data_IF_367743923896
#
_entry.id   IF_367743923896
#
_cell.length_a   1.000
_cell.length_b   1.000
_cell.length_c   1.000
_cell.angle_alpha   90.00
_cell.angle_beta   90.00
_cell.angle_gamma   90.00
#
_symmetry.space_group_name_H-M   'P 1'
#
loop_
_entity.id
_entity.type
_entity.pdbx_description
1 polymer ?
#
# COMPACT_ATOMS: atom_id res chain seq x y z
N UNK A 1 -0.83 -11.44 11.23
CA UNK A 1 -0.37 -10.12 9.94
C UNK A 1 -0.84 -10.71 8.70
N UNK A 2 -1.61 -9.80 7.97
CA UNK A 2 -2.38 -9.93 6.67
C UNK A 2 -1.18 -10.51 5.44
N UNK A 3 -1.86 -11.22 4.63
CA UNK A 3 -1.15 -12.25 3.93
C UNK A 3 -0.76 -11.42 2.73
N UNK A 4 -1.30 -10.17 2.16
CA UNK A 4 -0.66 -9.22 1.24
C UNK A 4 0.56 -8.81 2.11
N UNK A 5 1.07 -8.49 3.54
CA UNK A 5 1.98 -7.98 4.31
C UNK A 5 3.03 -9.03 4.26
N UNK A 6 2.71 -10.32 4.29
CA UNK A 6 3.89 -11.45 4.62
C UNK A 6 3.98 -11.97 2.43
N UNK A 7 3.04 -11.72 1.60
CA UNK A 7 3.65 -11.85 0.56
C UNK A 7 4.33 -10.57 -0.04
N UNK A 8 4.14 -9.89 0.59
CA UNK A 8 5.32 -8.10 0.26
C UNK A 8 6.54 -8.16 0.91
N UNK A 9 6.42 -8.52 1.91
CA UNK A 9 7.92 -8.92 2.44
C UNK A 9 8.40 -10.52 2.20
N UNK A 10 7.70 -11.15 1.83
CA UNK A 10 8.11 -12.40 1.02
C UNK A 10 9.24 -12.51 -0.18
N UNK A 11 8.48 -11.07 -0.85
CA UNK A 11 8.79 -11.36 -2.04
C UNK A 11 10.35 -9.92 -2.36
N UNK A 12 9.87 -9.06 -1.21
CA UNK A 12 11.36 -8.30 -0.61
C UNK A 12 12.40 -9.33 -0.16
N UNK A 13 11.89 -10.53 0.33
CA UNK A 13 12.74 -10.70 1.13
C UNK A 13 13.62 -11.46 -0.22
N UNK A 14 12.65 -12.14 -1.08
CA UNK A 14 13.30 -13.06 -2.12
C UNK A 14 13.75 -12.21 -3.40
N UNK A 15 13.47 -10.87 -3.51
CA UNK A 15 14.24 -10.49 -4.45
C UNK A 15 15.44 -9.95 -3.59
N UNK A 16 15.62 -9.97 -2.36
CA UNK A 16 17.09 -9.33 -1.43
C UNK A 16 17.82 -11.00 -1.90
N UNK A 17 16.98 -11.98 -1.56
CA UNK A 17 17.70 -13.37 -0.89
C UNK A 17 18.32 -13.33 -2.94
N UNK A 18 17.51 -13.14 -3.97
CA UNK A 18 18.24 -13.32 -5.35
C UNK A 18 19.58 -12.59 -5.54
N UNK A 19 18.96 -11.12 -5.33
CA UNK A 19 19.87 -10.39 -5.50
C UNK A 19 21.92 -10.17 -4.80
N UNK A 20 21.31 -10.95 -3.28
CA UNK A 20 22.48 -10.84 -2.85
C UNK A 20 23.23 -12.64 -3.45
N UNK A 21 22.43 -13.66 -3.61
CA UNK A 21 23.04 -14.54 -4.41
C UNK A 21 23.43 -15.03 -4.94
N UNK A 22 23.29 -13.94 -6.22
CA UNK A 22 23.88 -13.39 -7.56
C UNK A 22 25.20 -12.68 -7.19
N UNK A 23 25.25 -11.47 -6.28
CA UNK A 23 26.47 -11.27 -5.92
C UNK A 23 27.03 -11.89 -5.05
N UNK A 24 26.99 -13.28 -4.12
CA UNK A 24 28.02 -13.67 -3.50
C UNK A 24 28.23 -15.07 -4.71
N UNK A 25 27.75 -15.25 -5.85
CA UNK A 25 28.09 -16.10 -6.87
C UNK A 25 29.37 -15.49 -7.80
N UNK A 26 28.97 -13.96 -7.74
CA UNK A 26 30.05 -13.90 -8.58
C UNK A 26 31.36 -13.64 -7.55
N UNK A 27 31.52 -13.20 -6.36
CA UNK A 27 32.16 -12.72 -5.22
C UNK A 27 33.30 -13.58 -5.59
N UNK A 28 32.39 -15.37 -5.26
CA UNK A 28 33.11 -16.41 -5.07
C UNK A 28 33.74 -17.00 -6.19
N UNK A 29 33.44 -16.43 -7.77
CA UNK A 29 33.98 -16.87 -9.05
C UNK A 29 35.36 -15.95 -9.08
N UNK A 30 35.38 -15.19 -8.29
CA UNK A 30 36.60 -14.06 -8.59
C UNK A 30 37.50 -14.48 -7.37
N UNK A 31 37.08 -14.49 -5.95
CA UNK A 31 37.86 -15.08 -5.55
C UNK A 31 38.34 -16.42 -5.34
N UNK A 32 37.81 -17.62 -5.21
CA UNK A 32 37.84 -18.73 -5.39
C UNK A 32 37.64 -19.63 -6.53
N UNK A 33 37.00 -19.32 -7.28
CA UNK A 33 36.52 -19.72 -8.78
C UNK A 33 38.05 -20.10 -9.57
N UNK A 34 38.11 -21.26 -10.00
CA UNK A 34 39.16 -21.61 -10.86
C UNK A 34 39.47 -20.86 -11.84
N UNK A 35 40.70 -20.53 -12.62
CA UNK A 35 40.61 -19.55 -13.43
C UNK A 35 41.13 -20.86 -14.79
N UNK A 36 40.03 -20.49 -15.75
CA UNK A 36 40.07 -21.33 -17.12
C UNK A 36 39.85 -20.84 -18.12
N UNK A 37 40.28 -21.35 -19.28
CA UNK A 37 39.64 -20.86 -20.86
C UNK A 37 38.36 -21.22 -21.09
N UNK A 38 37.68 -20.22 -21.66
CA UNK A 38 36.11 -20.74 -22.06
C UNK A 38 36.32 -20.05 -23.26
N UNK A 39 35.87 -20.98 -24.41
CA UNK A 39 35.37 -20.96 -26.05
C UNK A 39 34.27 -20.72 -26.27
N UNK A 40 33.65 -19.12 -26.61
CA UNK A 40 32.15 -18.74 -26.35
C UNK A 40 31.45 -19.22 -28.06
N UNK A 41 30.45 -19.91 -27.89
CA UNK A 41 29.86 -20.58 -28.95
C UNK A 41 29.26 -19.65 -29.65
N UNK A 42 28.55 -18.70 -28.58
CA UNK A 42 27.57 -18.19 -29.64
C UNK A 42 26.69 -17.01 -28.63
N UNK A 43 26.26 -16.07 -29.13
CA UNK A 43 25.55 -14.70 -28.28
C UNK A 43 23.97 -14.62 -28.65
N UNK A 44 22.96 -14.62 -28.03
CA UNK A 44 22.06 -13.94 -28.20
C UNK A 44 21.34 -12.74 -27.37
N UNK A 45 20.29 -11.85 -28.48
CA UNK A 45 20.01 -10.96 -27.64
C UNK A 45 20.94 -9.48 -28.64
N UNK A 46 20.59 -8.16 -28.50
CA UNK A 46 21.23 -7.47 -29.28
C UNK A 46 21.88 -6.15 -28.47
N UNK A 47 21.17 -5.36 -26.81
CA UNK A 47 21.74 -4.61 -26.05
C UNK A 47 22.31 -5.29 -24.98
N UNK A 48 22.02 -6.33 -24.65
CA UNK A 48 22.41 -7.60 -23.45
C UNK A 48 22.60 -8.67 -23.90
N UNK A 49 23.61 -9.19 -24.99
CA UNK A 49 24.07 -10.13 -25.44
C UNK A 49 23.72 -11.04 -24.29
N UNK A 50 23.33 -12.37 -24.23
CA UNK A 50 23.62 -13.40 -23.12
C UNK A 50 24.35 -14.66 -24.19
N UNK A 51 25.78 -14.91 -23.57
CA UNK A 51 26.60 -15.81 -24.77
C UNK A 51 26.76 -17.08 -23.96
N UNK A 52 26.62 -18.07 -24.63
CA UNK A 52 27.01 -19.60 -24.51
C UNK A 52 28.43 -20.45 -24.23
N UNK A 53 29.29 -21.02 -23.32
CA UNK A 53 30.26 -21.39 -23.98
C UNK A 53 30.83 -22.84 -23.62
N UNK A 54 31.89 -23.26 -23.54
CA UNK A 54 32.38 -24.51 -23.45
C UNK A 54 34.27 -24.10 -22.49
N UNK A 55 34.00 -24.80 -21.39
CA UNK A 55 35.14 -24.83 -20.81
C UNK A 55 35.53 -25.88 -20.32
N UNK A 56 36.87 -26.39 -19.84
CA UNK A 56 37.71 -27.63 -19.10
C UNK A 56 38.11 -27.12 -17.98
N UNK A 57 37.77 -27.62 -16.74
CA UNK A 57 37.83 -27.83 -15.52
C UNK A 57 39.04 -28.25 -14.94
N UNK A 58 40.03 -27.90 -14.25
CA UNK A 58 41.74 -28.41 -13.78
C UNK A 58 41.79 -29.64 -13.42
N UNK A 59 40.57 -30.55 -12.94
CA UNK A 59 40.24 -31.68 -13.00
C UNK A 59 40.48 -32.19 -13.91
N UNK A 60 40.09 -31.91 -15.57
CA UNK A 60 40.02 -32.42 -16.72
C UNK A 60 38.62 -32.29 -17.37
N UNK A 61 37.55 -32.24 -16.42
CA UNK A 61 36.12 -32.16 -16.58
C UNK A 61 35.53 -31.33 -17.81
N UNK A 62 35.18 -31.65 -18.65
CA UNK A 62 34.31 -30.45 -19.39
C UNK A 62 32.93 -29.81 -18.99
N UNK A 63 33.10 -28.56 -19.09
CA UNK A 63 31.34 -28.23 -18.97
C UNK A 63 31.50 -27.03 -19.68
N UNK A 64 29.62 -26.92 -19.25
CA UNK A 64 29.49 -26.04 -20.36
C UNK A 64 28.04 -24.92 -19.85
N UNK A 65 27.95 -23.61 -20.33
CA UNK A 65 26.75 -22.83 -19.93
C UNK A 65 27.05 -21.21 -20.23
N UNK A 66 25.97 -20.44 -19.50
CA UNK A 66 26.42 -19.30 -19.52
C UNK A 66 27.86 -18.79 -19.20
N UNK A 67 28.21 -17.76 -20.45
CA UNK A 67 29.60 -16.59 -20.43
C UNK A 67 28.98 -15.25 -20.12
N UNK A 68 29.35 -14.63 -18.82
CA UNK A 68 28.52 -13.50 -18.08
C UNK A 68 29.78 -12.80 -18.91
N UNK A 69 29.02 -11.51 -19.22
CA UNK A 69 30.42 -10.39 -20.14
C UNK A 69 30.79 -10.68 -21.04
N UNK A 70 31.01 -11.78 -21.68
CA UNK A 70 31.19 -11.84 -22.96
C UNK A 70 30.16 -11.01 -23.98
N UNK A 71 30.52 -11.00 -25.41
CA UNK A 71 30.24 -10.32 -26.00
C UNK A 71 30.16 -10.82 -27.41
N UNK A 72 29.32 -10.21 -28.73
CA UNK A 72 29.57 -10.68 -29.42
C UNK A 72 30.83 -10.94 -30.38
N UNK A 73 32.04 -9.99 -30.28
CA UNK A 73 33.18 -10.17 -30.53
C UNK A 73 33.94 -11.29 -29.86
N UNK A 74 33.63 -11.70 -29.11
CA UNK A 74 34.20 -13.28 -28.23
C UNK A 74 33.86 -14.41 -28.97
N UNK A 75 32.93 -14.32 -29.89
CA UNK A 75 32.33 -15.50 -30.23
C UNK A 75 33.27 -16.46 -31.42
N UNK A 76 33.48 -17.88 -30.81
CA UNK A 76 34.66 -18.02 -31.77
C UNK A 76 36.16 -18.12 -31.14
N UNK A 77 36.33 -17.35 -29.69
CA UNK A 77 37.15 -16.68 -29.33
C UNK A 77 37.43 -17.61 -27.65
N UNK A 78 38.79 -17.82 -27.86
CA UNK A 78 39.28 -18.36 -26.04
C UNK A 78 39.46 -17.12 -24.82
N UNK A 79 38.67 -17.33 -24.37
CA UNK A 79 38.81 -16.23 -23.49
C UNK A 79 38.90 -16.56 -21.90
N UNK A 80 39.89 -15.95 -21.22
CA UNK A 80 39.73 -16.01 -19.93
C UNK A 80 38.86 -15.95 -18.89
N UNK A 81 38.00 -17.47 -18.24
CA UNK A 81 37.13 -17.10 -17.22
C UNK A 81 37.34 -17.36 -15.98
N UNK A 82 36.20 -16.82 -14.91
CA UNK A 82 36.46 -17.36 -13.36
C UNK A 82 35.32 -18.50 -13.52
N UNK A 83 35.60 -19.70 -13.15
CA UNK A 83 34.11 -20.45 -13.54
C UNK A 83 33.12 -20.57 -11.82
N UNK A 84 32.05 -20.11 -11.90
CA UNK A 84 30.87 -20.55 -10.64
C UNK A 84 30.16 -21.47 -10.56
N UNK A 85 30.33 -22.21 -9.17
CA UNK A 85 29.71 -23.56 -9.13
C UNK A 85 28.44 -23.68 -9.60
N UNK A 86 27.92 -22.60 -9.98
CA UNK A 86 25.80 -22.83 -10.21
C UNK A 86 25.56 -22.34 -11.42
N UNK A 87 26.32 -21.01 -11.60
CA UNK A 87 26.02 -20.01 -12.47
C UNK A 87 26.85 -19.49 -13.83
N UNK A 88 27.86 -20.36 -13.88
CA UNK A 88 28.38 -20.65 -15.29
C UNK A 88 29.47 -19.61 -15.01
N UNK A 89 30.37 -19.07 -16.14
CA UNK A 89 31.48 -18.32 -16.18
C UNK A 89 32.04 -17.24 -16.36
N UNK A 90 31.92 -16.47 -15.79
CA UNK A 90 32.63 -14.55 -15.47
C UNK A 90 33.80 -14.73 -16.33
N UNK A 91 34.12 -13.72 -17.13
CA UNK A 91 34.98 -12.93 -18.21
C UNK A 91 35.87 -12.57 -16.90
N UNK A 92 37.21 -12.78 -17.05
CA UNK A 92 38.03 -12.32 -15.87
C UNK A 92 38.28 -10.94 -16.45
N UNK A 93 37.53 -9.63 -15.92
CA UNK A 93 37.48 -8.03 -16.38
C UNK A 93 37.21 -7.42 -14.94
N UNK A 94 38.15 -7.50 -14.11
CA UNK A 94 38.31 -6.87 -12.78
C UNK A 94 37.01 -5.40 -12.67
N UNK A 95 36.97 -4.33 -13.92
CA UNK A 95 35.96 -3.64 -13.81
C UNK A 95 34.45 -3.92 -14.03
N UNK A 96 34.59 -5.55 -14.41
CA UNK A 96 33.08 -6.36 -14.82
C UNK A 96 32.94 -6.57 -13.43
N UNK A 97 33.00 -7.09 -12.14
CA UNK A 97 32.95 -7.63 -11.45
C UNK A 97 32.49 -6.42 -10.15
N UNK A 98 33.75 -5.26 -10.38
CA UNK A 98 33.53 -4.33 -9.54
C UNK A 98 32.03 -3.36 -9.93
N UNK A 99 31.40 -3.57 -10.99
CA UNK A 99 30.22 -3.09 -11.68
C UNK A 99 29.35 -3.22 -10.80
N UNK A 100 29.53 -4.89 -11.06
CA UNK A 100 28.22 -5.65 -10.12
C UNK A 100 28.34 -5.29 -8.31
N UNK A 101 29.01 -5.49 -8.05
CA UNK A 101 29.42 -5.38 -6.83
C UNK A 101 28.67 -3.74 -6.05
N UNK A 102 29.39 -3.00 -6.96
CA UNK A 102 28.59 -1.58 -6.32
C UNK A 102 27.05 -1.61 -6.72
N UNK A 103 26.29 -2.76 -7.56
CA UNK A 103 24.87 -2.49 -7.62
C UNK A 103 24.68 -3.65 -6.12
N UNK A 104 24.90 -4.25 -6.00
CA UNK A 104 24.36 -4.96 -4.74
C UNK A 104 24.54 -3.82 -3.44
N UNK A 105 25.71 -3.34 -3.32
CA UNK A 105 26.24 -2.05 -2.54
C UNK A 105 24.72 -1.00 -2.29
N UNK A 106 24.67 -0.40 -3.83
CA UNK A 106 23.13 0.03 -3.96
C UNK A 106 22.15 -0.28 -3.19
N UNK A 107 21.69 -1.68 -3.89
CA UNK A 107 20.61 -2.44 -3.50
C UNK A 107 20.19 -2.73 -1.54
N UNK A 108 21.24 -2.95 -1.12
CA UNK A 108 21.12 -3.19 0.39
C UNK A 108 21.26 -1.84 0.86
N UNK A 109 21.76 -0.75 0.51
CA UNK A 109 22.14 0.58 1.22
C UNK A 109 20.75 1.01 0.73
N UNK A 110 19.87 1.25 -0.56
CA UNK A 110 18.89 1.34 -0.83
C UNK A 110 17.83 0.56 0.38
N UNK A 111 17.97 -0.92 0.62
CA UNK A 111 17.11 -1.51 1.65
C UNK A 111 17.18 -1.13 2.85
N UNK A 112 18.73 -1.02 3.46
CA UNK A 112 18.56 -0.62 4.52
C UNK A 112 18.01 0.77 4.50
N UNK A 113 18.13 1.86 4.06
CA UNK A 113 17.53 3.06 4.20
C UNK A 113 16.17 2.96 3.62
N UNK A 114 15.28 1.89 3.37
CA UNK A 114 14.36 1.98 3.76
C UNK A 114 13.60 1.44 4.58
N UNK A 115 13.99 0.10 5.42
CA UNK A 115 14.30 -0.38 6.84
C UNK A 115 14.29 0.56 7.65
N UNK A 116 15.21 1.73 7.61
CA UNK A 116 15.34 2.20 8.86
C UNK A 116 14.42 3.64 8.50
N UNK A 117 13.81 3.93 7.18
CA UNK A 117 12.46 5.04 7.06
C UNK A 117 11.76 4.26 7.96
N UNK A 118 11.25 3.32 7.60
CA UNK A 118 9.74 2.29 8.07
C UNK A 118 10.40 2.38 9.85
N UNK A 119 11.25 2.00 10.23
CA UNK A 119 11.41 2.06 11.53
C UNK A 119 11.10 3.46 12.34
N UNK A 120 11.81 4.48 11.80
CA UNK A 120 11.59 5.90 12.42
C UNK A 120 10.27 6.21 12.47
N UNK A 121 9.60 6.15 11.19
CA UNK A 121 8.33 5.98 11.13
C UNK A 121 7.34 5.02 12.10
N UNK A 122 7.80 4.26 12.51
CA UNK A 122 6.97 3.51 13.29
C UNK A 122 7.25 3.72 14.85
N UNK A 123 8.60 4.06 15.10
CA UNK A 123 8.80 4.82 16.23
C UNK A 123 8.09 6.44 16.52
N UNK A 124 8.32 6.93 15.95
CA UNK A 124 7.35 8.56 16.09
C UNK A 124 6.05 8.43 16.02
N UNK A 125 5.52 7.40 15.18
CA UNK A 125 4.13 7.15 15.40
C UNK A 125 3.81 6.33 16.49
N UNK A 126 4.43 5.26 17.19
CA UNK A 126 4.52 4.80 18.55
C UNK A 126 4.53 5.78 19.63
N UNK A 127 5.43 6.99 19.72
CA UNK A 127 5.79 7.70 20.61
C UNK A 127 4.58 8.64 20.29
N UNK A 128 3.94 9.69 19.25
CA UNK A 128 2.60 10.31 19.33
C UNK A 128 1.51 9.62 20.00
N UNK A 129 1.35 7.84 19.68
CA UNK A 129 0.62 7.68 20.50
C UNK A 129 0.15 7.41 21.81
N UNK A 130 1.43 7.41 22.73
CA UNK A 130 1.74 7.66 23.41
C UNK A 130 1.64 8.94 24.39
N UNK A 131 2.35 9.77 23.70
CA UNK A 131 2.14 11.35 24.30
C UNK A 131 0.32 11.52 24.33
N UNK A 132 -0.60 11.04 22.97
CA UNK A 132 -2.12 11.16 22.99
C UNK A 132 -2.56 10.88 24.11
N UNK A 133 -1.90 9.36 24.64
CA UNK A 133 -2.41 8.70 25.59
C UNK A 133 -2.36 9.47 27.45
N UNK A 134 -1.16 10.22 26.97
CA UNK A 134 -0.71 10.74 28.87
C UNK A 134 -1.49 12.28 28.34
N UNK A 135 -1.70 12.95 27.39
CA UNK A 135 -2.31 13.94 27.52
C UNK A 135 -3.83 13.86 27.76
N UNK A 136 -4.61 12.84 27.62
CA UNK A 136 -6.03 12.66 27.64
C UNK A 136 -6.82 13.25 28.93
N UNK A 137 -7.14 14.80 28.52
CA UNK A 137 -8.39 15.26 29.48
C UNK A 137 -9.20 14.35 29.81
N UNK A 138 -10.07 14.92 31.40
CA UNK A 138 -11.50 13.86 31.51
C UNK A 138 -12.73 14.48 30.59
N UNK A 139 -12.62 15.93 29.85
CA UNK A 139 -13.15 15.90 29.10
C UNK A 139 -13.21 15.18 27.47
N UNK A 140 -12.33 14.56 27.18
CA UNK A 140 -11.99 13.49 25.84
C UNK A 140 -12.32 11.79 26.60
N UNK A 141 -12.50 11.82 25.05
CA UNK A 141 -13.13 10.26 25.15
C UNK A 141 -11.96 9.42 24.34
N UNK A 142 -11.16 8.67 25.00
CA UNK A 142 -10.07 8.26 23.92
C UNK A 142 -10.64 6.44 23.33
N UNK A 143 -10.58 6.45 22.04
CA UNK A 143 -10.70 5.06 21.79
C UNK A 143 -9.46 4.20 21.12
N UNK A 144 -9.17 3.06 21.75
CA UNK A 144 -7.89 2.30 21.01
C UNK A 144 -8.61 0.92 20.28
N UNK A 145 -8.53 1.34 18.79
CA UNK A 145 -8.56 -0.08 18.36
C UNK A 145 -7.25 -0.68 18.88
N UNK A 146 -8.01 -2.51 19.21
CA UNK A 146 -7.69 -3.26 19.33
C UNK A 146 -8.05 -4.50 18.39
N UNK A 147 -7.24 -4.89 17.44
CA UNK A 147 -7.69 -6.08 16.05
C UNK A 147 -9.40 -5.64 15.58
N UNK A 148 -10.66 -6.33 16.33
CA UNK A 148 -11.49 -5.90 15.89
C UNK A 148 -12.23 -5.47 16.82
N UNK A 149 -11.82 -4.66 18.18
CA UNK A 149 -12.60 -4.11 19.06
C UNK A 149 -12.29 -2.45 19.44
N UNK A 150 -12.94 -1.76 19.50
CA UNK A 150 -12.54 -0.97 20.55
C UNK A 150 -12.69 -0.70 21.92
N UNK A 151 -11.30 -0.28 22.04
CA UNK A 151 -11.46 0.05 23.68
C UNK A 151 -11.49 1.34 23.95
N UNK A 152 -11.88 2.02 25.37
CA UNK A 152 -11.60 2.78 25.79
C UNK A 152 -10.23 3.42 26.37
N UNK A 153 -9.95 4.40 27.84
CA UNK A 153 -9.01 4.14 28.51
C UNK A 153 -8.55 3.29 29.44
N UNK A 154 -9.68 2.81 29.71
CA UNK A 154 -9.88 1.69 30.83
C UNK A 154 -9.42 0.33 30.66
N UNK A 155 -10.34 0.34 28.74
CA UNK A 155 -9.79 -0.78 28.75
C UNK A 155 -11.05 -1.48 28.02
N UNK A 156 -12.27 -1.06 28.88
CA UNK A 156 -13.72 -1.83 28.50
C UNK A 156 -13.58 -1.52 26.51
N UNK A 157 -14.83 -2.33 26.17
CA UNK A 157 -15.09 -2.27 25.17
C UNK A 157 -16.38 -1.33 24.86
N UNK A 158 -16.35 -0.82 24.00
CA UNK A 158 -16.89 0.64 23.68
C UNK A 158 -17.38 0.17 21.71
N UNK A 159 -17.01 -0.23 21.13
CA UNK A 159 -17.56 -1.00 19.71
C UNK A 159 -16.67 -2.58 19.42
N UNK A 160 -17.54 -3.20 18.53
CA UNK A 160 -16.67 -4.43 17.85
C UNK A 160 -17.55 -4.74 16.27
N UNK A 161 -16.29 -4.88 15.99
CA UNK A 161 -16.42 -4.93 14.13
C UNK A 161 -16.55 -6.56 14.16
N UNK A 162 -17.39 -7.10 13.56
CA UNK A 162 -17.67 -8.16 12.79
C UNK A 162 -17.03 -7.80 11.23
N UNK A 163 -16.32 -8.98 10.89
CA UNK A 163 -15.98 -9.13 9.56
C UNK A 163 -15.96 -10.50 8.56
N UNK A 164 -16.62 -10.75 7.46
CA UNK A 164 -16.92 -11.50 6.50
C UNK A 164 -15.48 -11.10 5.50
N UNK A 165 -14.60 -12.43 5.74
CA UNK A 165 -13.14 -12.70 4.71
C UNK A 165 -12.12 -11.54 5.49
N UNK A 166 -12.16 -10.61 4.27
CA UNK A 166 -10.95 -8.99 4.63
C UNK A 166 -12.09 -8.01 4.83
N UNK A 167 -13.51 -8.10 5.04
CA UNK A 167 -14.67 -6.79 4.78
C UNK A 167 -15.38 -6.72 6.13
N UNK A 168 -15.44 -5.62 6.83
CA UNK A 168 -15.73 -5.37 7.72
C UNK A 168 -17.75 -5.43 7.64
N UNK A 169 -18.28 -6.33 8.07
CA UNK A 169 -20.13 -6.23 7.32
C UNK A 169 -21.15 -5.59 8.63
N UNK A 170 -20.55 -5.60 9.93
CA UNK A 170 -21.18 -4.71 10.86
C UNK A 170 -20.20 -4.70 12.13
N UNK A 171 -20.73 -3.17 12.65
CA UNK A 171 -20.38 -2.72 14.22
C UNK A 171 -21.49 -2.89 14.79
N UNK A 172 -21.20 -3.12 15.90
CA UNK A 172 -22.08 -3.41 17.83
C UNK A 172 -21.46 -2.62 18.62
N UNK A 173 -22.16 -1.60 19.03
CA UNK A 173 -21.52 -0.92 20.28
C UNK A 173 -22.26 -1.37 21.68
N UNK A 174 -21.86 -0.95 23.00
CA UNK A 174 -21.45 -1.07 24.26
C UNK A 174 -23.13 -0.97 24.22
N UNK A 175 -24.05 -0.65 24.03
CA UNK A 175 -25.56 -0.81 24.30
C UNK A 175 -26.15 -1.61 23.62
N UNK A 176 -25.29 -2.47 22.78
CA UNK A 176 -26.11 -3.73 21.89
C UNK A 176 -26.39 -2.83 20.49
N UNK A 177 -26.31 -2.21 20.46
CA UNK A 177 -26.98 -1.00 18.92
C UNK A 177 -26.03 -1.82 17.85
N UNK A 178 -26.48 -2.06 16.75
CA UNK A 178 -26.18 -2.50 15.64
C UNK A 178 -26.17 -1.84 14.49
N UNK A 179 -25.15 -2.07 13.48
CA UNK A 179 -25.10 -1.94 12.41
C UNK A 179 -24.59 -2.46 11.67
N UNK A 180 -25.54 -2.86 10.17
CA UNK A 180 -24.63 -2.66 8.68
C UNK A 180 -23.52 -2.08 8.19
N UNK A 181 -22.68 -2.62 7.62
CA UNK A 181 -21.37 -2.25 7.25
C UNK A 181 -21.88 -2.29 5.72
N UNK A 182 -21.89 -1.32 4.62
CA UNK A 182 -21.36 -1.61 3.25
C UNK A 182 -20.43 -1.20 3.31
N UNK A 183 -19.61 -1.59 2.32
CA UNK A 183 -18.17 -1.32 1.45
C UNK A 183 -17.97 -1.14 -0.09
N UNK A 184 -17.38 0.31 -0.18
CA UNK A 184 -17.71 0.51 -1.39
C UNK A 184 -15.63 0.95 -1.77
N UNK A 185 -15.34 1.31 -3.07
CA UNK A 185 -13.62 1.77 -3.26
C UNK A 185 -13.24 3.08 -2.03
N UNK A 186 -12.75 3.38 -1.56
CA UNK A 186 -12.91 4.52 -0.42
C UNK A 186 -13.84 4.73 0.13
N UNK A 187 -15.03 4.10 0.07
CA UNK A 187 -16.16 4.61 1.02
C UNK A 187 -16.75 3.43 1.91
N UNK A 188 -17.41 3.75 2.92
CA UNK A 188 -18.06 2.93 4.04
C UNK A 188 -19.51 3.68 4.44
N UNK A 189 -20.26 2.78 4.44
CA UNK A 189 -22.06 3.44 4.35
C UNK A 189 -22.03 2.29 5.40
N UNK A 190 -22.90 2.71 6.21
CA UNK A 190 -23.38 2.64 7.68
C UNK A 190 -24.77 2.41 7.66
N UNK A 191 -25.91 1.21 7.75
CA UNK A 191 -26.92 1.44 7.62
C UNK A 191 -27.30 0.82 9.44
N UNK A 192 -28.77 1.41 10.03
CA UNK A 192 -29.05 1.15 11.06
C UNK A 192 -29.72 -0.91 10.94
N UNK A 193 -30.00 -1.07 12.33
CA UNK A 193 -31.05 -2.54 12.19
C UNK A 193 -32.16 -2.46 11.47
N UNK A 194 -33.09 -1.37 10.91
CA UNK A 194 -33.74 -0.96 9.76
C UNK A 194 -33.90 -0.79 8.95
N UNK A 195 -32.28 -1.67 8.48
CA UNK A 195 -31.52 -1.32 7.36
C UNK A 195 -31.61 0.29 6.54
N UNK A 196 -31.90 1.36 7.53
CA UNK A 196 -31.59 2.85 6.96
C UNK A 196 -30.33 3.56 6.94
N UNK A 197 -30.10 4.30 6.07
CA UNK A 197 -28.87 4.85 6.32
C UNK A 197 -28.38 5.60 7.15
N UNK A 198 -27.24 5.48 8.25
CA UNK A 198 -27.20 6.32 9.10
C UNK A 198 -26.21 7.35 8.67
N UNK A 199 -25.68 7.03 7.79
CA UNK A 199 -24.60 7.83 6.85
C UNK A 199 -23.12 7.37 6.20
N UNK A 200 -22.40 8.04 6.05
CA UNK A 200 -20.89 7.34 5.23
C UNK A 200 -20.10 8.10 5.31
N UNK A 201 -18.79 7.03 5.06
CA UNK A 201 -17.16 7.98 5.10
C UNK A 201 -16.74 8.20 3.97
N UNK A 202 -16.32 8.65 3.41
CA UNK A 202 -16.20 8.79 1.97
C UNK A 202 -14.52 8.96 1.81
N UNK A 203 -13.71 8.97 1.59
CA UNK A 203 -12.00 9.37 0.77
C UNK A 203 -12.47 10.62 -0.19
N UNK A 204 -12.11 11.46 -0.05
CA UNK A 204 -11.55 12.26 -0.64
C UNK A 204 -10.06 12.51 -1.47
N UNK A 205 -10.83 11.83 -3.11
CA UNK A 205 -9.75 11.92 -4.04
C UNK A 205 -9.39 13.06 -4.92
N UNK A 206 -9.57 14.37 -4.44
CA UNK A 206 -9.47 15.56 -5.07
C UNK A 206 -7.87 15.58 -5.22
N UNK A 207 -7.27 16.56 -6.08
CA UNK A 207 -5.98 15.99 -6.77
C UNK A 207 -4.83 17.00 -5.40
N UNK A 208 -5.35 16.74 -4.49
CA UNK A 208 -3.97 17.13 -3.47
C UNK A 208 -3.19 15.49 -2.84
N UNK A 209 -1.96 16.14 -2.21
CA UNK A 209 -1.32 15.19 -2.26
C UNK A 209 -1.46 14.40 -0.50
N UNK A 210 -2.57 15.11 -0.17
CA UNK A 210 -3.05 15.00 1.48
C UNK A 210 -4.57 14.13 1.27
N UNK A 211 -4.33 12.90 2.22
CA UNK A 211 -5.32 11.87 2.42
C UNK A 211 -6.00 12.81 3.22
N UNK A 212 -7.59 12.49 2.32
CA UNK A 212 -8.86 13.31 3.87
C UNK A 212 -9.98 12.51 3.40
N UNK A 213 -11.08 12.67 4.26
CA UNK A 213 -11.91 12.21 4.56
C UNK A 213 -13.40 12.63 4.81
N UNK A 214 -14.37 12.86 4.04
CA UNK A 214 -15.71 13.46 4.60
C UNK A 214 -16.68 12.22 5.08
N UNK A 215 -17.22 12.86 6.36
CA UNK A 215 -18.37 12.03 7.25
C UNK A 215 -19.21 12.94 6.27
N UNK A 216 -20.71 11.67 5.79
CA UNK A 216 -21.86 12.22 5.30
C UNK A 216 -23.05 11.81 6.69
N UNK A 217 -23.86 12.49 7.06
CA UNK A 217 -24.86 12.27 7.73
C UNK A 217 -25.87 10.75 7.09
N UNK A 218 -26.86 10.94 7.56
CA UNK A 218 -28.31 9.82 7.12
C UNK A 218 -29.13 11.05 6.02
N UNK A 219 -28.61 12.42 5.82
CA UNK A 219 -29.46 13.28 4.62
C UNK A 219 -28.27 13.31 4.10
N UNK A 220 -27.08 12.82 3.61
CA UNK A 220 -26.18 13.09 2.81
C UNK A 220 -25.90 14.32 3.06
N UNK A 221 -25.89 15.14 3.93
CA UNK A 221 -24.97 16.40 4.22
C UNK A 221 -23.53 15.91 4.74
N UNK A 222 -22.45 16.61 4.32
CA UNK A 222 -21.64 16.78 5.20
C UNK A 222 -21.53 16.92 6.68
N UNK A 223 -20.96 16.24 7.74
CA UNK A 223 -21.16 16.41 8.98
C UNK A 223 -19.64 16.51 9.60
N UNK A 224 -18.39 16.05 9.09
CA UNK A 224 -17.28 15.91 9.71
C UNK A 224 -16.30 15.70 8.48
N UNK A 225 -14.78 16.23 8.72
CA UNK A 225 -13.93 15.98 7.74
C UNK A 225 -12.72 15.34 8.83
N UNK A 226 -12.02 14.44 8.33
CA UNK A 226 -10.92 13.30 8.81
C UNK A 226 -9.65 13.98 7.89
N UNK A 227 -8.58 15.06 8.71
CA UNK A 227 -7.73 15.15 7.10
C UNK A 227 -6.10 15.40 8.26
N UNK A 228 -5.26 14.85 7.18
CA UNK A 228 -3.76 14.70 7.85
C UNK A 228 -3.61 16.44 8.15
N UNK A 229 -2.82 16.40 8.97
CA UNK A 229 -2.15 17.92 9.49
C UNK A 229 -0.86 17.87 8.83
N UNK A 230 -0.10 16.88 8.31
CA UNK A 230 1.06 17.07 7.22
C UNK A 230 1.28 15.84 6.90
N UNK A 231 1.62 15.81 6.01
CA UNK A 231 2.29 14.27 5.31
C UNK A 231 3.51 13.52 6.09
N UNK A 232 4.07 14.60 6.91
CA UNK A 232 5.01 13.74 7.83
C UNK A 232 4.64 13.21 9.25
N UNK A 233 3.40 13.56 9.19
CA UNK A 233 2.66 13.28 10.74
C UNK A 233 1.49 12.17 10.69
N UNK A 234 1.83 11.61 11.89
CA UNK A 234 0.71 10.24 11.95
C UNK A 234 -0.73 10.85 12.79
N UNK A 235 -0.53 12.01 12.92
CA UNK A 235 -1.84 12.31 13.59
C UNK A 235 -2.76 13.01 12.54
N UNK A 236 -4.12 13.32 12.76
CA UNK A 236 -5.08 13.43 11.74
C UNK A 236 -6.11 13.98 12.55
N UNK A 237 -6.77 15.29 12.08
CA UNK A 237 -7.70 16.02 12.71
C UNK A 237 -8.88 15.56 12.35
N UNK A 238 -10.11 15.74 13.60
CA UNK A 238 -11.33 15.55 13.29
C UNK A 238 -12.11 16.77 13.61
N UNK A 239 -12.65 17.82 12.30
CA UNK A 239 -13.64 18.73 12.64
C UNK A 239 -14.78 19.06 12.04
N UNK A 240 -15.29 19.66 12.25
CA UNK A 240 -16.62 19.89 11.86
C UNK A 240 -16.46 20.54 10.73
N UNK A 241 -17.71 20.79 10.35
CA UNK A 241 -17.94 22.10 8.28
C UNK A 241 -17.54 23.17 8.84
N UNK A 242 -17.37 23.52 9.82
CA UNK A 242 -16.98 24.95 10.28
C UNK A 242 -15.12 25.10 11.13
N UNK A 243 -14.73 24.00 10.58
CA UNK A 243 -13.20 23.68 10.43
C UNK A 243 -12.87 23.59 12.44
N UNK A 244 -14.00 23.22 13.19
CA UNK A 244 -13.85 23.69 14.33
C UNK A 244 -13.29 22.26 15.14
N UNK A 245 -12.06 21.95 15.38
CA UNK A 245 -11.69 21.13 15.78
C UNK A 245 -12.25 19.75 17.37
N UNK A 246 -12.97 19.03 17.38
CA UNK A 246 -13.47 17.84 17.88
C UNK A 246 -12.92 16.47 18.44
N UNK A 247 -11.84 16.60 17.35
CA UNK A 247 -10.74 14.93 17.61
C UNK A 247 -9.35 14.97 17.08
N UNK A 248 -8.58 13.59 17.26
CA UNK A 248 -7.47 13.66 16.95
C UNK A 248 -6.99 12.24 16.73
N UNK A 249 -7.16 11.90 15.57
CA UNK A 249 -6.84 10.25 15.07
C UNK A 249 -5.19 9.87 14.67
N UNK A 250 -4.68 9.18 15.65
CA UNK A 250 -3.39 9.15 15.55
C UNK A 250 -3.15 7.33 14.91
N UNK A 251 -2.76 7.67 13.65
CA UNK A 251 -2.17 6.46 12.84
C UNK A 251 -1.00 6.02 12.73
N UNK A 252 -0.81 4.55 13.99
CA UNK A 252 0.59 3.97 13.90
C UNK A 252 0.45 2.68 13.48
N UNK A 253 1.25 1.96 13.21
CA UNK A 253 1.46 0.81 13.13
C UNK A 253 0.87 -0.37 13.82
N UNK A 254 0.22 -1.02 13.41
CA UNK A 254 -0.77 -1.96 14.20
C UNK A 254 -1.50 -1.24 15.37
N UNK A 255 -1.46 0.11 15.45
CA UNK A 255 -2.56 0.74 16.94
C UNK A 255 -2.96 1.82 16.28
N UNK A 256 -4.36 2.20 16.02
CA UNK A 256 -4.66 3.02 15.65
C UNK A 256 -5.86 3.82 16.57
N UNK A 257 -5.04 4.82 17.17
CA UNK A 257 -6.21 5.91 18.88
C UNK A 257 -7.10 6.75 17.91
N UNK A 258 -8.31 7.12 18.85
CA UNK A 258 -8.78 8.28 18.39
C UNK A 258 -9.43 9.14 19.38
N UNK A 259 -9.01 10.37 19.66
CA UNK A 259 -9.63 11.27 20.73
C UNK A 259 -10.43 12.14 20.37
N UNK A 260 -11.70 12.27 21.13
CA UNK A 260 -13.03 12.67 20.92
C UNK A 260 -12.88 13.78 22.10
N UNK A 261 -13.11 14.82 21.56
CA UNK A 261 -14.10 15.70 22.29
C UNK A 261 -15.45 14.98 23.08
N UNK A 262 -15.54 15.54 24.18
CA UNK A 262 -17.47 14.95 24.87
C UNK A 262 -18.20 15.87 23.72
N UNK A 263 -17.84 17.35 23.34
CA UNK A 263 -19.34 17.95 22.79
C UNK A 263 -19.09 17.69 21.28
N UNK A 264 -17.86 15.95 21.06
CA UNK A 264 -18.67 15.78 19.53
C UNK A 264 -20.13 15.22 18.99
N UNK A 265 -20.52 15.57 18.31
CA UNK A 265 -21.80 15.24 17.60
C UNK A 265 -22.18 13.57 18.10
N UNK A 266 -23.17 12.94 18.71
CA UNK A 266 -23.56 11.70 19.15
C UNK A 266 -23.54 10.74 17.65
N UNK A 267 -24.20 11.49 16.88
CA UNK A 267 -24.62 10.90 15.69
C UNK A 267 -23.07 10.81 14.97
N UNK A 268 -22.20 11.33 15.29
CA UNK A 268 -21.25 10.83 14.14
C UNK A 268 -19.63 9.58 14.89
N UNK A 269 -20.83 9.17 16.17
CA UNK A 269 -19.53 7.95 16.62
C UNK A 269 -19.80 7.09 15.88
N UNK A 270 -20.86 6.33 15.61
CA UNK A 270 -20.91 4.96 15.01
C UNK A 270 -19.89 4.79 13.60
N UNK A 271 -19.92 5.87 12.89
CA UNK A 271 -19.26 6.05 11.69
C UNK A 271 -17.48 6.57 11.78
N UNK A 272 -17.15 6.98 12.96
CA UNK A 272 -15.96 7.40 13.60
C UNK A 272 -15.18 6.29 14.20
N UNK A 273 -16.30 5.01 14.84
CA UNK A 273 -15.51 3.77 14.95
C UNK A 273 -15.77 3.03 14.16
N UNK A 274 -17.06 3.08 12.87
CA UNK A 274 -16.41 1.70 11.39
C UNK A 274 -15.17 2.28 11.21
N UNK A 275 -15.05 3.48 10.59
CA UNK A 275 -13.95 4.43 10.22
C UNK A 275 -12.88 3.60 11.01
N UNK A 276 -12.47 3.97 12.03
CA UNK A 276 -11.07 3.65 13.17
C UNK A 276 -10.94 2.01 12.75
N UNK A 277 -12.07 1.21 12.51
CA UNK A 277 -11.89 -0.15 12.69
C UNK A 277 -11.80 -0.54 11.04
N UNK A 278 -11.54 -0.06 10.38
CA UNK A 278 -11.82 0.04 8.49
C UNK A 278 -10.41 0.80 8.22
N UNK A 279 -9.62 1.46 9.12
CA UNK A 279 -9.07 2.83 8.36
C UNK A 279 -7.94 2.25 7.51
N UNK A 280 -7.50 0.99 7.80
CA UNK A 280 -6.30 0.15 6.69
C UNK A 280 -6.84 -0.06 5.48
N UNK A 281 -8.06 -0.63 5.65
CA UNK A 281 -9.08 -0.38 3.71
C UNK A 281 -9.17 0.89 3.09
N UNK A 282 -9.45 1.69 3.70
CA UNK A 282 -10.24 2.80 3.61
C UNK A 282 -8.86 3.64 3.41
N UNK A 283 -7.34 3.65 3.51
CA UNK A 283 -6.47 3.62 3.45
C UNK A 283 -5.52 3.29 2.23
N UNK A 284 -5.89 2.31 2.01
CA UNK A 284 -5.31 1.64 0.57
C UNK A 284 -5.97 2.14 -0.44
N UNK A 285 -7.62 2.41 0.06
CA UNK A 285 -8.54 2.52 -1.21
C UNK A 285 -8.41 3.77 -1.72
N UNK A 286 -7.85 4.51 -0.68
CA UNK A 286 -7.99 6.71 -0.83
C UNK A 286 -6.69 6.45 -1.72
N UNK A 287 -5.43 6.15 -1.90
CA UNK A 287 -4.64 6.72 -2.60
C UNK A 287 -4.95 6.52 -3.89
N UNK A 288 -5.11 7.37 -4.94
CA UNK A 288 -5.33 7.60 -6.52
C UNK A 288 -4.58 6.11 -6.96
N UNK A 289 -5.88 5.66 -7.55
CA UNK A 289 -5.12 4.45 -8.27
C UNK A 289 -4.61 5.49 -9.70
N UNK A 290 -2.78 5.66 -9.52
CA UNK A 290 -2.45 6.08 -11.39
C UNK A 290 -3.11 4.81 -12.41
N UNK A 291 -4.09 5.39 -12.99
CA UNK A 291 -4.57 5.06 -13.81
C UNK A 291 -3.46 4.65 -14.59
N UNK A 292 -3.70 2.69 -14.59
CA UNK A 292 -2.64 2.25 -15.77
C UNK A 292 -3.04 2.72 -16.98
N UNK A 293 -2.50 3.15 -17.93
CA UNK A 293 -2.55 3.65 -18.98
C UNK A 293 -3.51 2.28 -19.70
N UNK A 294 -4.61 2.01 -19.87
CA UNK A 294 -5.00 1.38 -20.39
C UNK A 294 -6.82 0.82 -20.04
N UNK A 295 -7.08 1.69 -18.84
CA UNK A 295 -8.61 1.89 -18.98
C UNK A 295 -9.53 2.34 -19.64
N UNK A 296 -9.89 2.37 -20.45
CA UNK A 296 -10.57 3.51 -20.97
C UNK A 296 -12.12 3.55 -20.62
N UNK A 297 -12.64 4.82 -20.21
CA UNK A 297 -13.89 5.51 -19.86
C UNK A 297 -15.42 4.94 -19.93
N UNK A 298 -15.81 3.63 -18.86
CA UNK A 298 -17.08 3.36 -19.09
C UNK A 298 -17.48 3.97 -17.66
N UNK A 299 -17.71 5.45 -17.62
CA UNK A 299 -18.38 6.01 -16.90
C UNK A 299 -19.41 6.58 -17.69
N UNK A 300 -20.65 5.70 -17.51
CA UNK A 300 -22.27 6.44 -18.21
C UNK A 300 -22.82 7.27 -17.41
N UNK A 301 -22.29 8.71 -17.83
CA UNK A 301 -23.24 9.80 -16.77
C UNK A 301 -24.73 9.58 -17.64
N UNK A 302 -25.45 9.06 -16.01
CA UNK A 302 -26.86 8.81 -15.99
C UNK A 302 -27.38 10.52 -15.93
N UNK A 303 -27.29 11.35 -17.00
CA UNK A 303 -27.98 12.20 -17.10
C UNK A 303 -29.13 12.17 -16.69
N UNK A 304 -30.07 12.50 -15.28
CA UNK A 304 -31.52 12.77 -14.87
C UNK A 304 -31.55 13.34 -16.00
N UNK A 305 -32.87 12.86 -16.90
CA UNK A 305 -33.40 13.28 -18.00
C UNK A 305 -34.85 14.57 -17.21
N UNK A 306 -34.43 16.10 -17.13
CA UNK A 306 -35.52 16.97 -16.90
C UNK A 306 -36.83 16.34 -17.25
N UNK A 307 -37.76 16.63 -17.00
CA UNK A 307 -38.70 16.28 -17.42
C UNK A 307 -39.41 17.38 -18.58
N UNK A 308 -39.27 17.37 -19.79
CA UNK A 308 -39.68 18.66 -20.42
C UNK A 308 -41.22 19.61 -19.96
N UNK A 309 -41.20 20.91 -20.11
CA UNK A 309 -42.09 21.39 -20.01
C UNK A 309 -43.42 21.49 -21.22
N UNK A 310 -44.69 20.79 -20.71
CA UNK A 310 -45.75 20.99 -21.85
C UNK A 310 -45.64 22.20 -22.73
N UNK A 311 -45.62 21.84 -23.69
CA UNK A 311 -45.68 23.16 -25.13
C UNK A 311 -47.27 22.43 -25.08
N UNK A 312 -48.04 23.43 -24.54
CA UNK A 312 -49.58 23.87 -25.03
C UNK A 312 -49.70 24.90 -26.04
N UNK A 313 -49.66 24.24 -27.91
CA UNK A 313 -50.04 24.68 -28.65
C UNK A 313 -51.04 24.36 -29.21
N UNK A 314 -52.22 24.54 -28.53
CA UNK A 314 -53.38 24.73 -29.38
C UNK A 314 -52.96 25.71 -30.89
N UNK A 315 -54.05 24.99 -32.04
CA UNK A 315 -54.68 25.44 -33.23
C UNK A 315 -54.80 24.39 -34.23
N UNK A 316 -56.36 24.54 -34.62
CA UNK A 316 -56.71 24.72 -35.67
C UNK A 316 -56.51 22.38 -36.33
N UNK A 317 -57.60 22.16 -37.17
CA UNK A 317 -58.49 23.07 -37.57
C UNK A 317 -59.82 21.92 -38.02
N UNK A 318 -60.78 22.69 -38.25
CA UNK A 318 -62.09 21.75 -39.01
C UNK A 318 -61.85 20.78 -40.02
N UNK A 319 -63.38 19.72 -40.02
CA UNK A 319 -63.89 19.45 -41.11
C UNK A 319 -64.83 18.12 -40.64
N UNK A 320 -66.01 18.23 -41.64
CA UNK A 320 -67.38 17.87 -41.89
C UNK A 320 -68.57 17.24 -40.69
#
# INVERSE_FOLDING_TARGET
MHPRRLLAIGVTVAALLVANSYAGFALYAFTAGPRVEAEVLGCTGQKFPRCQGRWTLPDGTRQSGAVAQANRSDVGELIGVRVAPVVGAYKERMAGLWIRLLWAIVVDSALLAACATIAVVMVRSRRRARVLRAAVSPEQHLWIRRGRDIRDSSGRKMWSGRRSRRRMVALTGSGGTQFRIRTGYGVLYLDNDAGEVSGRVEADRGAGRTISYTIYDAADAPGAFIAVTSVQDSAWEVTDTRGVRFGELVVAVGDHSLLLQRTAPAALEPLLAAFLLDIDRMLLEATPRRLTVGEPHRRRTRVVAQPSPANSSGRCKDGR
#
